data_IF_454925471981
#
_entry.id   IF_454925471981
#
_cell.length_a   1.000
_cell.length_b   1.000
_cell.length_c   1.000
_cell.angle_alpha   90.00
_cell.angle_beta   90.00
_cell.angle_gamma   90.00
#
_symmetry.space_group_name_H-M   'P 1'
#
loop_
_entity.id
_entity.type
_entity.pdbx_description
1 polymer ?
#
# COMPACT_ATOMS: atom_id res chain seq x y z
N UNK A 1 14.94 11.92 -22.71
CA UNK A 1 16.32 10.71 -22.74
C UNK A 1 16.11 10.06 -21.12
N UNK A 2 15.64 8.97 -21.19
CA UNK A 2 15.53 8.27 -19.78
C UNK A 2 16.68 7.25 -19.65
N UNK A 3 18.39 7.45 -20.50
CA UNK A 3 19.32 7.06 -20.09
C UNK A 3 19.59 7.58 -18.72
N UNK A 4 20.51 6.72 -18.29
CA UNK A 4 21.23 7.09 -16.68
C UNK A 4 22.45 8.12 -17.00
N UNK A 5 22.32 8.85 -16.44
CA UNK A 5 23.31 9.95 -16.71
C UNK A 5 24.52 9.53 -16.10
N UNK A 6 25.44 9.97 -16.28
CA UNK A 6 26.83 9.56 -15.44
C UNK A 6 27.97 10.88 -15.72
N UNK A 7 28.59 10.87 -14.66
CA UNK A 7 29.29 11.83 -14.08
C UNK A 7 30.72 11.78 -14.71
N UNK A 8 31.49 12.95 -14.57
CA UNK A 8 32.79 12.65 -15.12
C UNK A 8 33.66 11.74 -15.00
N UNK A 9 33.48 11.03 -13.60
CA UNK A 9 33.84 9.83 -12.80
C UNK A 9 33.43 8.38 -13.68
N UNK A 10 32.53 8.22 -14.66
CA UNK A 10 31.86 7.19 -15.06
C UNK A 10 30.87 6.06 -14.13
N UNK A 11 30.83 7.11 -12.60
CA UNK A 11 29.78 6.69 -12.14
C UNK A 11 28.30 7.11 -12.32
N UNK A 12 27.35 6.88 -12.01
CA UNK A 12 25.81 7.53 -11.97
C UNK A 12 25.65 8.57 -10.96
N UNK A 13 25.18 9.67 -11.73
CA UNK A 13 25.02 11.23 -11.18
C UNK A 13 23.84 10.90 -9.97
N UNK A 14 24.52 11.52 -8.47
CA UNK A 14 23.30 11.53 -7.49
C UNK A 14 22.28 12.02 -8.19
N UNK A 15 20.96 11.64 -6.90
CA UNK A 15 19.90 12.03 -7.93
C UNK A 15 19.37 13.38 -7.97
N UNK A 16 20.18 14.25 -7.36
CA UNK A 16 19.87 15.69 -7.34
C UNK A 16 19.96 16.21 -8.75
N UNK A 17 21.08 15.28 -9.68
CA UNK A 17 21.34 15.73 -11.20
C UNK A 17 21.01 14.73 -11.82
N UNK A 18 20.08 13.53 -11.24
CA UNK A 18 19.27 12.53 -12.52
C UNK A 18 17.77 12.32 -12.00
N UNK A 19 17.24 13.62 -12.06
CA UNK A 19 15.97 13.60 -11.66
C UNK A 19 15.04 11.62 -11.74
N UNK A 20 15.72 10.68 -12.79
CA UNK A 20 15.25 9.58 -13.36
C UNK A 20 15.75 8.07 -12.39
N UNK A 21 16.80 8.87 -11.48
CA UNK A 21 17.57 7.79 -10.51
C UNK A 21 16.55 7.60 -9.12
N UNK A 22 16.50 6.41 -8.84
CA UNK A 22 15.79 5.66 -7.68
C UNK A 22 15.99 6.68 -6.47
N UNK A 23 14.62 7.01 -6.01
CA UNK A 23 15.08 7.26 -4.56
C UNK A 23 14.18 6.66 -3.40
N UNK A 24 14.35 6.70 -2.06
CA UNK A 24 14.40 6.21 -1.03
C UNK A 24 13.32 7.05 -0.42
N UNK A 25 12.96 8.56 -0.99
CA UNK A 25 12.30 9.15 -0.14
C UNK A 25 10.62 8.97 -0.51
N UNK A 26 9.57 8.56 -1.65
CA UNK A 26 8.61 8.33 -2.05
C UNK A 26 8.77 7.22 -1.84
N UNK A 27 9.57 5.76 -1.44
CA UNK A 27 8.89 4.79 -0.94
C UNK A 27 8.89 4.85 0.69
N UNK A 28 9.53 5.79 1.52
CA UNK A 28 9.46 6.21 3.33
C UNK A 28 8.51 6.72 3.25
N UNK A 29 8.16 7.63 2.26
CA UNK A 29 6.88 8.49 2.58
C UNK A 29 5.49 7.75 2.41
N UNK A 30 5.55 6.88 1.13
CA UNK A 30 4.43 5.84 0.91
C UNK A 30 4.00 4.79 1.88
N UNK A 31 5.48 4.11 2.74
CA UNK A 31 4.88 2.98 3.52
C UNK A 31 4.44 3.96 4.74
N UNK A 32 4.96 5.21 5.40
CA UNK A 32 4.22 5.92 6.83
C UNK A 32 2.68 6.32 6.18
N UNK A 33 2.41 6.47 5.10
CA UNK A 33 1.37 7.61 4.39
C UNK A 33 0.12 5.92 4.28
N UNK A 34 0.85 4.63 4.17
CA UNK A 34 -0.24 3.33 4.05
C UNK A 34 -0.21 3.28 5.95
N UNK A 35 0.22 3.21 6.37
CA UNK A 35 0.40 2.82 7.90
C UNK A 35 -0.89 3.49 8.15
N UNK A 36 -0.92 4.99 7.94
CA UNK A 36 -1.77 5.65 8.48
C UNK A 36 -3.21 5.81 7.57
N UNK A 37 -2.73 5.84 6.68
CA UNK A 37 -4.76 5.45 5.59
C UNK A 37 -5.22 4.12 5.88
N UNK A 38 -4.08 3.01 6.33
CA UNK A 38 -4.65 1.56 7.19
C UNK A 38 -5.15 2.05 8.30
N UNK A 39 -4.59 2.51 8.82
CA UNK A 39 -5.40 2.95 10.46
C UNK A 39 -6.32 3.90 10.31
N UNK A 40 -6.57 4.65 9.28
CA UNK A 40 -7.71 5.52 9.41
C UNK A 40 -8.80 4.59 8.39
N UNK A 41 -8.80 3.34 7.63
CA UNK A 41 -9.66 2.20 7.42
C UNK A 41 -10.12 1.96 8.22
N UNK A 42 -9.25 1.15 9.51
CA UNK A 42 -9.82 0.67 10.03
C UNK A 42 -10.79 1.26 11.60
N UNK A 43 -9.92 2.50 11.31
CA UNK A 43 -10.79 3.23 12.44
C UNK A 43 -12.39 3.73 11.68
N UNK A 44 -12.41 3.78 10.61
CA UNK A 44 -14.09 3.87 10.13
C UNK A 44 -14.67 2.15 9.68
N UNK A 45 -14.05 1.45 10.68
CA UNK A 45 -14.43 0.37 10.67
C UNK A 45 -14.79 -0.46 11.95
N UNK A 46 -14.55 0.87 12.99
CA UNK A 46 -14.86 0.66 14.35
C UNK A 46 -13.91 -0.46 15.13
N UNK A 47 -12.69 -0.62 13.95
CA UNK A 47 -11.80 -2.10 15.02
C UNK A 47 -10.85 -1.40 15.09
N UNK A 48 -10.72 -0.12 14.81
CA UNK A 48 -8.86 0.32 15.17
C UNK A 48 -8.73 0.67 16.70
N UNK A 49 -7.74 -0.29 16.99
CA UNK A 49 -6.89 -0.38 18.19
C UNK A 49 -5.08 0.14 18.23
N UNK A 50 -4.38 0.91 18.97
CA UNK A 50 -2.86 1.00 18.75
C UNK A 50 -2.11 0.04 18.17
N UNK A 51 -2.22 -1.31 19.18
CA UNK A 51 -1.65 -2.56 19.00
C UNK A 51 -2.01 -3.13 17.34
N UNK A 52 -3.24 -2.88 16.77
CA UNK A 52 -3.72 -3.09 15.58
C UNK A 52 -2.72 -2.55 14.79
N UNK A 53 -2.76 -1.20 14.90
CA UNK A 53 -1.86 0.45 14.13
C UNK A 53 0.05 -0.63 14.22
N UNK A 54 0.11 -0.67 15.54
CA UNK A 54 1.68 -1.59 15.35
C UNK A 54 2.11 -2.60 14.66
N UNK A 55 0.95 -3.72 14.80
CA UNK A 55 0.94 -5.01 13.75
C UNK A 55 1.11 -4.53 12.14
N UNK A 56 0.28 -3.95 11.80
CA UNK A 56 0.30 -3.41 10.54
C UNK A 56 1.64 -2.92 9.87
N UNK A 57 1.62 -1.92 10.77
CA UNK A 57 2.97 -0.73 10.65
C UNK A 57 4.76 -2.27 10.26
N UNK A 58 4.31 -3.24 11.39
CA UNK A 58 5.58 -4.00 11.67
C UNK A 58 5.54 -5.25 10.76
N UNK A 59 4.60 -6.02 10.49
CA UNK A 59 3.63 -6.30 9.10
C UNK A 59 4.32 -6.30 8.04
N UNK A 60 4.33 -4.75 7.31
CA UNK A 60 4.58 -3.95 6.20
C UNK A 60 6.14 -3.71 6.59
N UNK A 61 6.83 -3.53 7.07
CA UNK A 61 8.57 -3.13 7.24
C UNK A 61 8.78 -4.98 7.57
N UNK A 62 8.15 -6.00 7.92
CA UNK A 62 8.91 -7.59 7.89
C UNK A 62 9.07 -7.48 6.60
N UNK A 63 7.41 -7.87 6.01
CA UNK A 63 7.59 -8.24 4.74
C UNK A 63 8.69 -7.39 3.72
N UNK A 64 8.75 -6.09 4.02
CA UNK A 64 9.93 -5.37 2.75
C UNK A 64 11.65 -6.08 3.52
N UNK A 65 11.65 -6.33 4.45
CA UNK A 65 12.71 -6.81 4.83
C UNK A 65 13.22 -8.14 4.43
N UNK A 66 11.59 -8.84 4.51
CA UNK A 66 11.89 -10.54 4.07
C UNK A 66 12.06 -10.36 2.26
N UNK A 67 11.10 -9.90 1.70
CA UNK A 67 11.90 -9.75 0.08
C UNK A 67 13.13 -9.18 -0.24
N UNK A 68 13.47 -8.33 0.33
CA UNK A 68 14.83 -8.01 0.45
C UNK A 68 15.76 -8.60 0.36
N UNK A 69 15.64 -9.41 1.86
CA UNK A 69 16.72 -10.77 2.08
C UNK A 69 16.86 -11.35 1.31
N UNK A 70 15.47 -12.37 0.49
CA UNK A 70 15.13 -13.33 -0.44
C UNK A 70 16.33 -12.21 -1.77
N UNK A 71 15.96 -11.03 -1.90
CA UNK A 71 16.59 -10.81 -3.10
C UNK A 71 18.07 -10.69 -3.29
N UNK A 72 18.34 -10.74 -2.02
CA UNK A 72 19.74 -10.22 -1.81
C UNK A 72 20.26 -12.04 -2.08
N UNK A 73 19.60 -13.06 -1.44
CA UNK A 73 20.25 -14.20 -1.07
C UNK A 73 19.85 -15.09 -2.90
N UNK A 74 19.36 -14.72 -3.82
CA UNK A 74 18.55 -14.52 -4.86
C UNK A 74 20.45 -14.14 -6.16
N UNK A 75 20.44 -12.66 -5.69
CA UNK A 75 21.50 -12.12 -6.17
C UNK A 75 22.87 -12.87 -5.94
N UNK A 76 22.83 -13.61 -4.71
CA UNK A 76 24.42 -14.09 -4.41
C UNK A 76 24.25 -15.22 -5.04
N UNK A 77 23.41 -16.44 -4.91
CA UNK A 77 23.20 -17.82 -5.67
C UNK A 77 23.57 -17.30 -6.95
N UNK A 78 22.65 -16.63 -7.85
CA UNK A 78 22.84 -16.70 -9.29
C UNK A 78 24.40 -16.04 -9.53
N UNK A 79 24.80 -15.24 -8.88
CA UNK A 79 26.16 -14.68 -8.61
C UNK A 79 26.38 -13.56 -9.90
N UNK A 80 24.99 -12.50 -9.50
CA UNK A 80 24.99 -11.59 -9.76
C UNK A 80 25.08 -10.40 -9.30
N UNK A 81 26.35 -10.39 -8.69
CA UNK A 81 26.73 -9.11 -7.46
C UNK A 81 26.75 -7.60 -7.49
N UNK A 82 27.05 -7.42 -9.20
CA UNK A 82 26.65 -5.96 -10.00
C UNK A 82 25.91 -5.50 -10.33
N UNK A 83 24.65 -6.08 -10.23
CA UNK A 83 23.27 -5.99 -11.15
C UNK A 83 22.18 -4.66 -10.47
N UNK A 84 22.66 -4.77 -8.66
CA UNK A 84 21.70 -3.32 -8.27
C UNK A 84 22.17 -3.57 -6.85
N UNK A 85 22.01 -2.63 -6.70
CA UNK A 85 22.65 -1.84 -4.89
C UNK A 85 21.55 -2.65 -4.18
N UNK A 86 21.85 -2.83 -2.99
CA UNK A 86 20.49 -2.78 -2.00
C UNK A 86 19.56 -1.82 -1.98
N UNK A 87 19.97 -0.89 -2.06
CA UNK A 87 19.47 0.80 -1.95
C UNK A 87 18.41 0.78 -3.22
N UNK A 88 18.57 0.44 -4.54
CA UNK A 88 18.04 0.00 -5.56
C UNK A 88 16.73 -0.52 -5.43
N UNK A 89 17.56 -2.21 -4.78
CA UNK A 89 16.14 -2.87 -4.79
C UNK A 89 15.16 -2.61 -3.58
N UNK A 90 15.56 -1.89 -2.59
CA UNK A 90 14.82 -1.63 -1.39
C UNK A 90 13.76 -0.53 -2.02
N UNK A 91 14.15 0.61 -2.82
CA UNK A 91 13.32 1.73 -3.02
C UNK A 91 12.42 1.19 -4.39
N UNK A 92 12.82 -0.01 -5.21
CA UNK A 92 11.89 -0.47 -6.36
C UNK A 92 10.98 -1.61 -5.53
N UNK A 93 11.26 -2.63 -4.59
CA UNK A 93 10.52 -3.39 -4.07
C UNK A 93 9.27 -2.26 -3.25
N UNK A 94 9.41 -0.88 -2.76
CA UNK A 94 8.92 -0.20 -1.83
C UNK A 94 7.88 0.64 -2.87
N UNK A 95 7.68 0.94 -3.97
CA UNK A 95 6.89 1.21 -4.50
C UNK A 95 5.57 1.06 -4.85
N UNK A 96 5.25 -0.15 -4.40
CA UNK A 96 4.14 -0.49 -4.51
C UNK A 96 3.14 -0.22 -2.95
N UNK A 97 3.39 0.35 -2.04
CA UNK A 97 3.08 1.47 -1.35
C UNK A 97 2.20 2.44 -1.61
N UNK A 98 2.48 3.17 -3.17
CA UNK A 98 1.70 4.38 -3.50
C UNK A 98 0.55 3.30 -4.27
N UNK A 99 0.47 2.34 -4.99
CA UNK A 99 -0.34 1.69 -5.57
C UNK A 99 -1.52 1.13 -4.46
N UNK A 100 -1.01 0.63 -3.35
CA UNK A 100 -1.45 0.09 -2.28
C UNK A 100 -2.64 1.51 -1.10
N UNK A 101 -1.97 2.43 -1.01
CA UNK A 101 -2.75 3.51 -0.67
C UNK A 101 -3.35 4.55 -1.40
N UNK A 102 -3.62 4.08 -2.77
CA UNK A 102 -4.72 4.48 -3.71
C UNK A 102 -6.03 3.59 -3.48
N UNK A 103 -5.74 2.26 -3.27
CA UNK A 103 -6.85 1.23 -3.70
C UNK A 103 -7.32 1.08 -2.31
N UNK A 104 -6.70 1.57 -0.80
CA UNK A 104 -7.37 1.64 0.23
C UNK A 104 -8.13 3.17 0.27
N UNK A 105 -7.87 4.26 -0.56
CA UNK A 105 -8.68 5.19 -0.49
C UNK A 105 -10.02 4.75 -1.18
N UNK A 106 -9.63 4.14 -2.81
CA UNK A 106 -10.84 3.92 -3.30
C UNK A 106 -11.53 3.03 -3.04
N UNK A 107 -11.36 2.01 -2.11
CA UNK A 107 -11.96 1.28 -0.74
C UNK A 107 -12.91 1.74 -0.14
N UNK A 108 -12.50 3.13 0.64
CA UNK A 108 -13.05 4.11 1.67
C UNK A 108 -13.99 4.43 0.79
N UNK A 109 -13.86 5.53 -0.51
CA UNK A 109 -14.98 5.93 -1.44
C UNK A 109 -16.18 5.01 -2.07
N UNK A 110 -16.16 3.57 -2.52
CA UNK A 110 -16.57 3.14 -3.50
C UNK A 110 -16.83 1.23 -3.03
N UNK A 111 -16.05 1.25 -1.68
CA UNK A 111 -16.54 -0.24 -1.39
C UNK A 111 -15.43 -0.89 -2.00
N UNK A 112 -15.46 -2.83 -1.36
CA UNK A 112 -14.96 -4.02 -1.50
C UNK A 112 -14.38 -4.42 -3.38
N UNK A 113 -15.44 -3.65 -4.33
CA UNK A 113 -15.62 -3.65 -5.65
C UNK A 113 -14.42 -3.39 -6.22
N UNK A 114 -14.65 -1.84 -5.78
CA UNK A 114 -13.62 -1.18 -6.66
C UNK A 114 -12.13 -1.04 -5.96
N UNK A 115 -11.91 -1.59 -5.08
CA UNK A 115 -10.67 -1.77 -4.34
C UNK A 115 -10.32 -3.12 -5.19
N UNK A 116 -10.93 -3.87 -5.48
CA UNK A 116 -10.21 -5.32 -6.10
C UNK A 116 -9.48 -4.34 -7.90
N UNK A 117 -10.67 -3.71 -8.25
CA UNK A 117 -10.22 -3.60 -9.69
C UNK A 117 -9.69 -2.10 -9.70
N UNK A 118 -9.41 -1.49 -8.66
CA UNK A 118 -8.05 -0.34 -8.35
C UNK A 118 -6.70 -1.32 -8.11
N UNK A 119 -6.54 -2.14 -7.57
CA UNK A 119 -5.71 -2.69 -6.74
C UNK A 119 -4.66 -4.09 -7.92
N UNK A 120 -5.81 -4.19 -8.71
CA UNK A 120 -5.67 -5.17 -10.11
C UNK A 120 -4.46 -4.24 -11.31
N UNK A 121 -5.26 -3.00 -11.01
CA UNK A 121 -4.77 -2.04 -11.87
C UNK A 121 -3.66 -1.20 -11.66
N UNK A 122 -3.09 -1.37 -9.96
CA UNK A 122 -1.62 -1.11 -9.43
C UNK A 122 -1.06 -1.83 -9.44
N UNK A 123 -1.44 -2.95 -9.49
CA UNK A 123 -0.48 -4.36 -9.09
C UNK A 123 -0.50 -4.86 -10.82
N UNK A 124 -0.72 -4.56 -11.95
CA UNK A 124 0.13 -4.91 -13.14
C UNK A 124 0.70 -3.59 -13.56
N UNK A 125 0.37 -2.49 -13.00
CA UNK A 125 0.90 -1.16 -13.30
C UNK A 125 2.76 -1.16 -12.79
N UNK A 126 2.59 -1.73 -11.11
CA UNK A 126 3.85 -1.87 -11.08
C UNK A 126 4.87 -2.93 -11.84
N UNK A 127 3.91 -4.17 -11.68
CA UNK A 127 4.73 -5.22 -12.54
C UNK A 127 5.53 -4.37 -13.43
N UNK A 128 4.51 -3.60 -14.70
CA UNK A 128 4.96 -3.20 -15.80
C UNK A 128 6.09 -2.29 -15.95
N UNK A 129 6.17 -1.02 -14.83
CA UNK A 129 6.68 -0.76 -14.18
C UNK A 129 8.22 -0.71 -14.01
N UNK A 130 8.23 -1.83 -12.67
CA UNK A 130 9.32 -2.90 -12.70
C UNK A 130 9.94 -3.18 -13.97
N UNK A 131 9.17 -3.92 -14.63
CA UNK A 131 10.09 -5.01 -16.07
C UNK A 131 10.48 -3.52 -16.77
N UNK A 132 10.13 -2.61 -16.96
CA UNK A 132 10.26 -1.57 -17.78
C UNK A 132 11.84 -0.90 -17.28
N UNK A 133 11.51 -0.29 -15.76
CA UNK A 133 12.52 -0.09 -15.02
C UNK A 133 13.98 -0.70 -14.39
N UNK A 134 13.85 -1.51 -14.09
CA UNK A 134 15.23 -2.51 -13.78
C UNK A 134 15.59 -3.37 -14.73
N UNK A 135 15.08 -4.02 -16.11
CA UNK A 135 15.52 -3.95 -17.02
C UNK A 135 16.32 -3.21 -17.14
N UNK A 136 16.54 -1.99 -17.21
CA UNK A 136 17.48 -0.79 -18.25
C UNK A 136 18.97 -0.90 -16.86
N UNK A 137 18.10 -1.07 -15.63
CA UNK A 137 19.27 -0.93 -14.41
C UNK A 137 19.97 -2.17 -14.66
N UNK A 138 19.60 -3.67 -14.87
CA UNK A 138 20.22 -4.81 -14.66
C UNK A 138 21.07 -5.08 -15.85
N UNK A 139 20.09 -5.23 -17.36
CA UNK A 139 20.71 -5.45 -18.44
C UNK A 139 21.60 -4.13 -19.27
N UNK A 140 21.56 -2.99 -19.12
CA UNK A 140 22.14 -1.60 -19.48
C UNK A 140 23.31 -0.94 -18.72
N UNK A 141 23.24 -1.38 -17.69
CA UNK A 141 23.86 -0.80 -16.55
C UNK A 141 25.82 -0.95 -16.88
N UNK A 142 26.56 -0.78 -15.68
CA UNK A 142 28.31 -0.35 -15.95
C UNK A 142 28.64 -2.03 -16.30
N UNK A 143 29.36 -2.77 -17.17
CA UNK A 143 29.50 -4.12 -17.24
C UNK A 143 28.31 -5.61 -17.93
N UNK A 144 27.55 -4.63 -18.43
CA UNK A 144 26.82 -5.21 -19.53
C UNK A 144 27.12 -5.64 -20.21
N UNK A 145 28.40 -5.31 -21.53
CA UNK A 145 29.23 -6.18 -22.10
C UNK A 145 30.19 -7.05 -22.17
N UNK A 146 30.64 -7.11 -20.26
CA UNK A 146 31.72 -7.74 -20.33
C UNK A 146 31.12 -9.62 -19.63
N UNK A 147 29.89 -9.75 -19.81
CA UNK A 147 28.83 -11.32 -19.62
C UNK A 147 27.77 -11.93 -20.10
N UNK A 148 27.96 -11.57 -21.64
CA UNK A 148 27.03 -12.39 -22.16
C UNK A 148 26.51 -13.85 -21.73
N UNK A 149 26.55 -14.25 -20.41
CA UNK A 149 26.49 -15.81 -20.41
C UNK A 149 25.35 -15.54 -19.20
N UNK A 150 25.34 -13.72 -18.40
CA UNK A 150 24.64 -13.55 -17.00
C UNK A 150 22.89 -13.55 -17.52
N UNK A 151 22.46 -12.91 -18.80
CA UNK A 151 21.33 -12.20 -18.98
C UNK A 151 20.21 -13.15 -19.18
N UNK A 152 20.19 -14.43 -18.99
CA UNK A 152 18.96 -15.14 -18.74
C UNK A 152 18.68 -15.16 -17.20
N UNK A 153 19.52 -15.29 -16.32
CA UNK A 153 19.97 -15.22 -14.74
C UNK A 153 19.06 -13.92 -14.20
N UNK A 154 19.67 -12.63 -14.61
CA UNK A 154 19.42 -11.63 -14.75
C UNK A 154 18.06 -11.28 -14.88
N UNK A 155 17.32 -11.96 -15.89
CA UNK A 155 15.97 -11.99 -16.72
C UNK A 155 14.76 -12.56 -15.37
N UNK A 156 15.43 -14.06 -15.04
CA UNK A 156 15.02 -14.72 -14.26
C UNK A 156 14.94 -13.73 -12.58
N UNK A 157 15.53 -12.95 -12.28
CA UNK A 157 15.48 -12.47 -11.16
C UNK A 157 14.42 -10.94 -11.13
N UNK A 158 14.97 -10.75 -12.43
CA UNK A 158 13.90 -9.08 -12.85
C UNK A 158 12.33 -10.06 -12.57
N UNK A 159 11.92 -11.31 -13.49
CA UNK A 159 10.47 -11.68 -13.39
C UNK A 159 10.32 -12.51 -11.99
N UNK A 160 11.00 -12.47 -10.91
CA UNK A 160 11.17 -12.93 -10.08
C UNK A 160 10.26 -11.66 -9.27
N UNK A 161 11.10 -10.51 -9.30
CA UNK A 161 11.00 -9.34 -8.24
C UNK A 161 9.29 -8.95 -8.77
N UNK A 162 8.76 -9.08 -10.04
CA UNK A 162 7.78 -8.02 -10.87
C UNK A 162 6.81 -9.35 -10.20
N UNK A 163 6.77 -10.40 -10.29
CA UNK A 163 6.36 -11.02 -9.67
C UNK A 163 5.51 -11.41 -8.44
N UNK A 164 6.07 -10.81 -7.86
CA UNK A 164 6.19 -10.90 -6.15
C UNK A 164 5.81 -9.51 -5.75
N UNK A 165 5.49 -8.94 -6.36
CA UNK A 165 4.93 -7.82 -5.98
C UNK A 165 3.47 -7.76 -5.86
N UNK A 166 2.98 -8.11 -6.81
CA UNK A 166 0.99 -8.18 -7.03
C UNK A 166 1.06 -9.11 -5.76
N UNK A 167 1.60 -10.18 -5.33
CA UNK A 167 1.04 -11.47 -4.15
C UNK A 167 0.93 -10.26 -2.79
N UNK A 168 2.49 -9.49 -2.56
CA UNK A 168 2.65 -8.84 -1.15
C UNK A 168 1.43 -7.69 -1.00
N UNK A 169 1.25 -6.98 -2.38
CA UNK A 169 -0.06 -6.06 -2.12
C UNK A 169 -0.94 -6.60 -1.91
N UNK A 170 -1.64 -7.51 -2.71
CA UNK A 170 -2.68 -8.22 -2.29
C UNK A 170 -2.85 -8.71 -0.69
N UNK A 171 -1.71 -9.46 -0.68
CA UNK A 171 -2.01 -9.95 1.01
C UNK A 171 -1.95 -9.20 1.99
N UNK A 172 -1.30 -7.80 2.28
CA UNK A 172 -0.99 -6.47 3.11
C UNK A 172 -2.34 -5.96 2.93
N UNK A 173 -3.29 -5.60 1.84
CA UNK A 173 -4.53 -5.09 1.89
C UNK A 173 -5.37 -5.69 2.16
N UNK A 174 -5.21 -7.03 1.85
CA UNK A 174 -6.60 -7.59 2.17
C UNK A 174 -7.22 -7.79 3.09
N UNK A 175 -6.27 -7.83 4.37
CA UNK A 175 -6.13 -8.19 5.94
C UNK A 175 -6.90 -6.78 6.30
N UNK A 176 -7.08 -5.59 5.70
CA UNK A 176 -8.05 -4.54 6.01
C UNK A 176 -9.61 -4.65 5.59
N UNK A 177 -9.14 -4.78 4.20
CA UNK A 177 -10.04 -5.13 3.46
C UNK A 177 -11.89 -5.95 3.28
N UNK A 178 -10.93 -6.97 4.37
CA UNK A 178 -11.73 -8.22 4.82
C UNK A 178 -13.43 -7.46 5.26
N UNK A 179 -13.03 -6.48 5.85
CA UNK A 179 -14.68 -6.01 6.29
C UNK A 179 -15.10 -4.67 5.95
N UNK A 180 -16.34 -4.85 5.30
CA UNK A 180 -16.91 -3.61 5.03
C UNK A 180 -17.89 -3.38 5.99
N UNK A 181 -17.57 -1.75 6.18
CA UNK A 181 -18.81 -1.24 6.94
C UNK A 181 -19.79 -1.19 6.75
N UNK A 182 -21.00 -1.36 6.69
CA UNK A 182 -22.04 -1.23 6.60
C UNK A 182 -22.60 0.40 6.20
N UNK A 183 -23.24 1.08 5.27
CA UNK A 183 -23.32 2.27 4.64
C UNK A 183 -24.09 2.85 6.04
N UNK A 184 -24.57 2.17 6.73
CA UNK A 184 -25.40 2.80 7.99
C UNK A 184 -24.67 2.85 9.09
N UNK A 185 -23.55 2.16 9.17
CA UNK A 185 -22.73 1.58 10.53
C UNK A 185 -21.56 2.78 10.41
N UNK A 186 -21.16 3.27 9.58
CA UNK A 186 -20.53 4.68 9.32
C UNK A 186 -21.07 5.96 9.74
N UNK A 187 -22.49 5.93 9.28
CA UNK A 187 -23.19 7.09 9.66
C UNK A 187 -23.71 7.12 10.87
N UNK A 188 -24.12 6.34 11.42
CA UNK A 188 -24.29 5.48 13.21
C UNK A 188 -22.82 5.93 14.12
N UNK A 189 -21.51 5.21 13.32
CA UNK A 189 -20.58 5.74 14.33
C UNK A 189 -19.55 7.29 14.39
N UNK A 190 -20.28 7.79 13.12
CA UNK A 190 -19.98 9.16 12.93
C UNK A 190 -21.06 10.24 13.93
N UNK A 191 -22.16 10.02 13.77
CA UNK A 191 -23.41 10.26 15.12
C UNK A 191 -22.56 10.18 16.45
N UNK A 192 -22.44 8.87 16.79
CA UNK A 192 -22.40 8.74 18.18
C UNK A 192 -20.66 9.35 18.58
N UNK A 193 -19.81 9.55 17.75
CA UNK A 193 -18.46 10.35 17.22
C UNK A 193 -19.01 12.03 17.84
N UNK A 194 -20.05 12.92 17.48
CA UNK A 194 -20.32 14.13 17.56
C UNK A 194 -21.31 14.24 18.79
N UNK A 195 -21.97 13.06 20.03
CA UNK A 195 -22.38 12.94 20.47
C UNK A 195 -23.84 12.76 20.88
N UNK A 196 -24.18 12.56 19.64
CA UNK A 196 -25.37 12.05 19.05
C UNK A 196 -25.80 10.54 18.87
N UNK A 197 -25.12 10.12 19.84
CA UNK A 197 -25.19 8.70 19.72
C UNK A 197 -26.03 7.72 20.84
N UNK A 198 -26.43 8.80 21.74
CA UNK A 198 -26.75 8.12 22.68
C UNK A 198 -27.52 9.26 23.64
N UNK A 199 -28.61 10.12 23.04
CA UNK A 199 -29.45 10.89 23.98
C UNK A 199 -30.30 9.48 24.65
N UNK A 200 -30.44 9.37 26.32
CA UNK A 200 -31.14 9.02 26.44
C UNK A 200 -32.29 9.54 27.12
N UNK A 201 -33.43 8.97 26.51
CA UNK A 201 -34.85 9.34 26.91
C UNK A 201 -35.18 8.14 27.28
N UNK A 202 -35.56 8.62 29.09
CA UNK A 202 -36.56 7.52 30.03
C UNK A 202 -36.01 6.39 29.37
N UNK A 203 -34.89 5.59 30.50
CA UNK A 203 -34.64 4.42 30.97
C UNK A 203 -34.59 3.19 30.14
N UNK A 204 -34.86 3.37 28.65
CA UNK A 204 -34.71 1.99 27.92
C UNK A 204 -33.14 2.34 27.33
N UNK A 205 -32.06 1.30 26.81
CA UNK A 205 -31.00 0.85 26.34
C UNK A 205 -31.66 1.01 24.54
N UNK A 206 -31.56 1.66 24.04
CA UNK A 206 -32.20 2.01 22.92
C UNK A 206 -31.57 2.78 21.66
N UNK A 207 -30.08 2.86 21.26
CA UNK A 207 -29.55 3.31 20.19
C UNK A 207 -30.70 3.60 19.35
N UNK A 208 -30.29 4.08 18.48
CA UNK A 208 -30.85 5.10 16.48
C UNK A 208 -31.69 4.27 16.32
N UNK A 209 -32.91 3.37 17.06
CA UNK A 209 -33.81 2.98 16.73
C UNK A 209 -34.77 3.41 17.57
N UNK A 210 -34.90 4.15 18.63
CA UNK A 210 -35.36 5.07 19.86
C UNK A 210 -35.94 5.89 18.81
N UNK A 211 -35.62 6.23 17.04
CA UNK A 211 -35.85 7.36 16.63
C UNK A 211 -36.63 6.90 15.72
N UNK A 212 -37.12 5.64 14.91
CA UNK A 212 -37.62 5.36 13.80
C UNK A 212 -38.71 4.23 14.39
N UNK A 213 -39.99 4.87 13.40
CA UNK A 213 -40.90 3.53 13.59
C UNK A 213 -40.79 2.30 13.12
N UNK A 214 -41.55 1.37 13.49
CA UNK A 214 -41.24 -0.09 12.75
C UNK A 214 -41.36 0.10 11.25
N UNK A 215 -42.19 0.86 11.13
CA UNK A 215 -42.23 1.23 9.46
C UNK A 215 -41.14 1.79 8.54
N UNK A 216 -40.03 2.26 9.09
CA UNK A 216 -38.82 2.60 8.80
C UNK A 216 -39.01 4.57 8.64
N UNK A 217 -40.21 5.29 8.80
CA UNK A 217 -39.78 6.52 9.23
C UNK A 217 -39.65 6.99 10.65
N UNK A 218 -38.67 8.29 10.26
CA UNK A 218 -38.17 9.04 11.33
C UNK A 218 -39.44 9.57 12.22
N UNK A 219 -39.21 9.21 14.08
CA UNK A 219 -40.04 10.22 14.73
C UNK A 219 -39.22 11.69 15.03
N UNK A 220 -40.33 12.30 14.37
CA UNK A 220 -39.42 14.15 14.68
C UNK A 220 -39.75 14.70 15.59
N UNK A 221 -41.20 13.85 16.38
CA UNK A 221 -41.50 14.50 17.92
C UNK A 221 -40.01 13.86 18.89
N UNK A 222 -39.87 12.86 18.67
CA UNK A 222 -38.95 12.07 19.66
C UNK A 222 -37.39 13.28 19.46
N UNK A 223 -37.47 13.15 18.26
CA UNK A 223 -36.11 14.43 18.33
C UNK A 223 -36.10 15.89 18.34
N UNK A 224 -37.41 16.34 18.55
CA UNK A 224 -37.35 17.55 19.06
C UNK A 224 -37.44 17.48 20.31
N UNK A 225 -37.54 16.42 21.37
CA UNK A 225 -37.69 15.93 23.05
C UNK A 225 -36.22 15.63 23.13
N UNK A 226 -35.38 15.28 22.75
CA UNK A 226 -34.08 15.05 23.24
C UNK A 226 -33.21 16.33 23.62
N UNK A 227 -32.80 16.10 24.73
CA UNK A 227 -32.03 17.80 25.43
C UNK A 227 -31.20 17.60 24.32
#
# INVERSE_FOLDING_TARGET
>A
DWSVKYGNSDEPVPARFDINAPDLYIPLMALVTYVLVAGFVLGTQGRFTPEQLGLLASNAVAWLVLENFFILVTKYVMNISQALSLWHTLAFSSYKFVGMIISLLVFLAFGRTAYYWTLGYFAVAVAFFLIRTVKTFVLEGPGAYAQDGGTKRKLYLLLFISLTQPFIMWWLTSSITNFVPGKMDLAEMAMAGIGMGAAKVGGAVGGAKAFVQPDGEVDYEALLRAP
#
